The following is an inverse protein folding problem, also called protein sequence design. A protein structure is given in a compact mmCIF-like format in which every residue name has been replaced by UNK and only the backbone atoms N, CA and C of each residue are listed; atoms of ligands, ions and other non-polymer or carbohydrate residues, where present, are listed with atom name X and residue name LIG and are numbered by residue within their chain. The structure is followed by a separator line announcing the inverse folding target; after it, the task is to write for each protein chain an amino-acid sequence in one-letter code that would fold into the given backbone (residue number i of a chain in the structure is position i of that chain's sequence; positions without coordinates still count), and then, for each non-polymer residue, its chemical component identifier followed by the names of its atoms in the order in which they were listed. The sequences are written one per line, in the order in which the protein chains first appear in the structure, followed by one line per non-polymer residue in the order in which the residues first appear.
data_IF_969407998223
#
_entry.id   IF_969407998223
#
_cell.length_a   1.000
_cell.length_b   1.000
_cell.length_c   1.000
_cell.angle_alpha   90.00
_cell.angle_beta   90.00
_cell.angle_gamma   90.00
#
_symmetry.space_group_name_H-M   'P 1'
#
loop_
_entity.id
_entity.type
_entity.pdbx_description
1 polymer ?
#
# COMPACT_ATOMS: atom_id res chain seq x y z
N UNK A 1 8.38 36.21 40.55
CA UNK A 1 9.13 36.67 39.58
C UNK A 1 10.45 35.92 38.94
N UNK A 2 10.60 35.48 37.32
CA UNK A 2 9.35 35.03 36.55
C UNK A 2 8.64 33.98 37.21
N UNK A 3 7.29 33.59 36.37
CA UNK A 3 6.96 33.74 35.01
C UNK A 3 7.44 33.78 33.86
N UNK A 4 7.39 32.38 33.43
CA UNK A 4 7.65 31.74 31.98
C UNK A 4 7.54 30.33 31.95
N UNK A 5 6.16 30.18 31.40
CA UNK A 5 5.47 30.20 30.66
C UNK A 5 3.79 30.14 30.55
N UNK A 6 2.65 31.29 30.27
CA UNK A 6 1.35 31.01 30.07
C UNK A 6 1.48 30.64 27.94
N UNK A 7 1.21 29.70 27.99
CA UNK A 7 1.28 29.23 26.45
C UNK A 7 -0.14 29.07 25.88
N UNK A 8 -0.85 30.05 26.22
CA UNK A 8 -1.96 30.25 25.65
C UNK A 8 -2.59 29.76 24.47
N UNK A 9 -3.17 29.18 23.73
CA UNK A 9 -3.34 28.83 22.42
C UNK A 9 -2.87 28.33 21.76
N UNK A 10 -1.41 28.18 21.76
CA UNK A 10 -1.03 27.32 20.55
C UNK A 10 -0.66 25.77 20.93
N UNK A 11 -0.09 25.04 22.34
CA UNK A 11 -0.08 23.72 22.61
C UNK A 11 -1.17 23.39 22.19
N UNK A 12 -2.65 23.90 22.43
CA UNK A 12 -3.64 22.97 22.20
C UNK A 12 -3.89 22.65 20.81
N UNK A 13 -3.49 23.10 19.94
CA UNK A 13 -3.56 23.18 18.39
C UNK A 13 -2.39 22.20 18.06
N UNK A 14 -1.23 22.07 18.41
CA UNK A 14 -0.43 21.04 18.56
C UNK A 14 -0.64 19.40 18.75
N UNK A 15 -1.67 19.77 20.33
CA UNK A 15 -1.74 18.59 20.55
C UNK A 15 -2.79 17.55 19.81
N UNK A 16 -3.89 18.57 19.08
CA UNK A 16 -4.93 17.89 18.68
C UNK A 16 -4.47 16.80 16.97
N UNK A 17 -3.17 16.88 16.77
CA UNK A 17 -2.32 16.42 15.74
C UNK A 17 -1.13 15.46 16.11
N UNK A 18 -1.35 14.15 14.99
CA UNK A 18 -0.24 13.56 14.93
C UNK A 18 0.20 13.79 13.31
N UNK A 19 1.54 14.21 13.33
CA UNK A 19 2.17 14.52 11.80
C UNK A 19 3.40 13.60 11.97
N UNK A 20 3.22 12.78 10.78
CA UNK A 20 4.28 11.26 10.57
C UNK A 20 5.00 11.11 9.26
N UNK A 21 6.09 12.12 9.09
CA UNK A 21 6.67 11.99 7.53
C UNK A 21 7.95 10.80 7.60
N UNK A 22 7.35 10.60 5.90
CA UNK A 22 8.34 9.50 5.90
C UNK A 22 8.96 8.68 6.68
N UNK A 23 8.34 7.26 7.24
CA UNK A 23 8.75 7.10 8.70
C UNK A 23 9.23 5.61 8.23
N UNK A 24 9.65 5.68 6.67
CA UNK A 24 10.83 3.98 6.10
C UNK A 24 11.75 4.75 5.07
N UNK A 25 12.77 4.42 5.39
CA UNK A 25 13.95 4.88 4.73
C UNK A 25 14.28 3.53 3.65
N UNK A 26 14.74 4.27 3.13
CA UNK A 26 14.94 3.65 1.33
C UNK A 26 16.10 2.14 1.84
N UNK A 27 16.77 1.82 2.94
CA UNK A 27 17.60 1.05 3.71
C UNK A 27 16.55 -0.13 4.43
N UNK A 28 15.29 0.46 4.62
CA UNK A 28 14.62 -0.35 5.62
C UNK A 28 13.22 -1.01 4.92
N UNK A 29 13.18 -1.38 3.47
CA UNK A 29 12.11 -2.12 3.05
C UNK A 29 11.67 -3.41 3.46
N UNK A 30 12.75 -4.07 4.08
CA UNK A 30 12.95 -5.11 4.97
C UNK A 30 12.09 -5.32 6.17
N UNK A 31 11.99 -4.00 6.91
CA UNK A 31 11.17 -3.27 8.53
C UNK A 31 9.91 -2.63 7.63
N UNK A 32 9.20 -2.58 6.72
CA UNK A 32 8.19 -1.48 6.29
C UNK A 32 7.22 -2.31 7.43
N UNK A 33 7.03 -3.66 7.73
CA UNK A 33 5.69 -3.70 8.57
C UNK A 33 5.49 -3.54 9.78
N UNK A 34 6.89 -2.83 10.33
CA UNK A 34 6.85 -2.81 11.90
C UNK A 34 6.64 -1.38 11.43
N UNK A 35 7.05 -0.58 10.65
CA UNK A 35 6.71 0.83 10.77
C UNK A 35 4.80 0.58 10.37
N UNK A 36 4.49 0.41 9.55
CA UNK A 36 3.31 -0.09 8.89
C UNK A 36 2.50 -0.39 10.47
N UNK A 37 2.84 -1.77 11.09
CA UNK A 37 2.05 -1.61 12.37
C UNK A 37 2.09 -0.92 13.54
N UNK A 38 3.37 -0.08 13.71
CA UNK A 38 3.01 1.07 14.85
C UNK A 38 2.47 2.05 14.30
N UNK A 39 2.50 2.79 13.36
CA UNK A 39 1.59 3.38 12.69
C UNK A 39 -0.27 2.87 13.23
N UNK A 40 -0.34 2.07 12.93
CA UNK A 40 -1.94 1.18 12.58
C UNK A 40 -2.13 1.61 14.10
N UNK A 41 -1.20 0.76 15.28
CA UNK A 41 -1.26 0.82 16.57
C UNK A 41 -0.93 2.35 17.47
N UNK A 42 -0.59 3.29 17.14
CA UNK A 42 -0.94 4.45 17.54
C UNK A 42 -1.94 5.15 16.97
N UNK A 43 -2.49 4.57 15.85
CA UNK A 43 -3.73 5.18 14.93
C UNK A 43 -5.06 4.87 15.80
N UNK A 44 -4.86 3.38 16.14
CA UNK A 44 -5.80 2.57 16.88
C UNK A 44 -6.06 3.17 18.17
N UNK A 45 -5.22 3.77 18.91
CA UNK A 45 -4.78 4.39 20.45
C UNK A 45 -5.36 6.16 20.15
N UNK A 46 -5.53 6.61 19.27
CA UNK A 46 -5.83 8.00 18.78
C UNK A 46 -6.35 8.24 18.10
N UNK A 47 -7.49 7.95 17.31
CA UNK A 47 -7.89 8.01 15.59
C UNK A 47 -9.86 9.29 16.44
N UNK A 48 -9.85 8.67 17.89
CA UNK A 48 -10.95 9.62 18.28
C UNK A 48 -10.60 10.67 18.87
N UNK A 49 -9.42 11.12 19.33
CA UNK A 49 -8.80 11.96 19.66
C UNK A 49 -7.67 13.06 19.24
N UNK A 50 -7.07 12.80 18.55
CA UNK A 50 -6.24 13.37 17.16
C UNK A 50 -6.37 12.97 15.90
N UNK A 51 -6.28 14.22 15.11
CA UNK A 51 -6.16 13.59 13.66
C UNK A 51 -4.56 13.35 13.61
N UNK A 52 -4.60 12.11 12.60
CA UNK A 52 -3.26 11.49 12.21
C UNK A 52 -3.04 12.01 10.69
N UNK A 53 -1.69 12.11 10.68
CA UNK A 53 -1.59 12.25 8.95
C UNK A 53 0.06 11.71 8.68
N UNK A 54 -0.05 10.99 7.61
CA UNK A 54 0.72 10.48 7.07
C UNK A 54 1.23 10.53 5.90
N UNK A 55 2.73 11.23 5.76
CA UNK A 55 3.39 11.43 4.40
C UNK A 55 4.27 10.47 4.40
N UNK A 56 4.65 10.23 3.45
CA UNK A 56 6.12 9.38 2.71
C UNK A 56 6.00 8.76 1.69
N UNK A 57 7.05 8.75 0.73
CA UNK A 57 7.44 8.57 -0.87
C UNK A 57 7.40 7.22 -1.14
N UNK A 58 7.24 6.30 -0.03
CA UNK A 58 7.51 4.64 -0.16
C UNK A 58 6.20 3.94 -0.49
N UNK A 59 6.02 3.34 -1.80
CA UNK A 59 4.66 3.11 -2.03
C UNK A 59 4.44 1.64 -1.34
N UNK A 60 5.25 0.70 -1.32
CA UNK A 60 4.99 -0.25 -0.40
C UNK A 60 4.22 0.14 1.13
N UNK A 61 4.81 1.40 2.00
CA UNK A 61 3.86 1.48 3.00
C UNK A 61 2.86 2.24 3.01
N UNK A 62 2.59 3.21 1.85
CA UNK A 62 1.25 3.66 1.49
C UNK A 62 0.18 2.39 1.45
N UNK A 63 0.64 1.29 0.34
CA UNK A 63 -0.18 0.08 0.21
C UNK A 63 -0.81 -0.61 1.31
N UNK A 64 0.12 -1.13 2.30
CA UNK A 64 -0.22 -1.21 3.23
C UNK A 64 -1.27 -0.71 4.68
N UNK A 65 -0.73 0.57 4.62
CA UNK A 65 -1.58 1.20 5.59
C UNK A 65 -3.03 1.49 4.40
N UNK A 66 -2.85 2.19 3.46
CA UNK A 66 -4.13 2.24 2.43
C UNK A 66 -5.20 0.89 2.66
N UNK A 67 -4.68 -0.11 2.65
CA UNK A 67 -5.05 -1.51 2.71
C UNK A 67 -5.93 -1.33 3.92
N UNK A 68 -5.09 -1.54 5.20
CA UNK A 68 -5.67 -1.87 6.26
C UNK A 68 -6.05 -0.90 6.95
N UNK A 69 -6.49 0.46 6.49
CA UNK A 69 -7.29 1.49 6.70
C UNK A 69 -8.50 1.34 5.92
N UNK A 70 -8.96 1.65 4.58
CA UNK A 70 -9.63 1.69 3.88
C UNK A 70 -10.40 -0.13 3.12
N UNK A 71 -9.68 -1.07 3.23
CA UNK A 71 -10.29 -2.24 2.96
C UNK A 71 -10.17 -3.07 3.51
N UNK A 72 -10.75 -4.31 3.58
CA UNK A 72 -10.44 -5.79 4.42
C UNK A 72 -11.11 -5.35 6.25
N UNK A 73 -10.26 -6.66 6.65
CA UNK A 73 -11.13 -7.12 8.05
C UNK A 73 -10.96 -6.02 8.93
N UNK A 74 -9.81 -5.66 8.37
CA UNK A 74 -9.47 -4.03 9.73
C UNK A 74 -9.99 -2.84 9.42
N UNK A 75 -10.42 -2.32 8.40
CA UNK A 75 -11.12 -1.19 8.04
C UNK A 75 -12.28 -0.59 8.51
N UNK A 76 -12.91 -1.75 8.91
CA UNK A 76 -14.29 -1.59 9.57
C UNK A 76 -14.41 -0.23 10.49
N UNK A 77 -13.92 0.34 10.99
CA UNK A 77 -14.18 1.73 12.18
C UNK A 77 -13.33 3.22 11.07
N UNK A 78 -12.30 2.79 10.63
CA UNK A 78 -11.20 3.71 9.96
C UNK A 78 -11.71 3.96 8.35
N UNK A 79 -12.40 3.21 8.06
CA UNK A 79 -12.72 3.63 6.70
C UNK A 79 -13.67 4.80 6.07
N UNK A 80 -14.58 5.27 7.29
CA UNK A 80 -14.94 6.52 7.06
C UNK A 80 -14.02 7.42 7.67
N UNK A 81 -13.20 7.42 8.13
CA UNK A 81 -12.43 8.58 8.57
C UNK A 81 -11.09 8.78 7.94
N UNK A 82 -10.63 7.85 7.30
CA UNK A 82 -9.12 7.97 6.34
C UNK A 82 -9.82 8.24 4.57
N UNK A 83 -8.63 9.32 4.71
CA UNK A 83 -8.45 10.38 3.82
C UNK A 83 -7.35 10.03 2.82
N UNK A 84 -7.20 9.10 1.95
CA UNK A 84 -5.51 8.92 0.87
C UNK A 84 -5.86 10.05 -0.06
N UNK A 85 -4.31 9.68 -0.59
CA UNK A 85 -4.07 11.25 -1.21
C UNK A 85 -2.79 10.55 -1.97
N UNK A 86 -2.72 11.01 -2.57
CA UNK A 86 -1.07 10.91 -3.75
C UNK A 86 -1.01 11.97 -4.20
N UNK A 87 0.55 12.40 -3.92
CA UNK A 87 0.84 14.37 -4.79
C UNK A 87 1.35 14.06 -5.87
N UNK A 88 0.70 14.52 -6.97
CA UNK A 88 1.05 14.96 -7.71
C UNK A 88 1.14 16.38 -8.42
N UNK A 89 2.05 16.47 -9.21
CA UNK A 89 2.73 17.48 -9.62
C UNK A 89 2.64 17.94 -11.58
N UNK A 90 1.80 18.90 -11.66
CA UNK A 90 1.10 19.29 -13.40
C UNK A 90 1.42 20.43 -13.57
N UNK A 91 2.91 20.80 -14.49
CA UNK A 91 2.91 21.99 -14.89
C UNK A 91 3.26 23.20 -13.72
N UNK A 92 4.03 22.78 -12.69
CA UNK A 92 4.44 23.27 -11.21
C UNK A 92 3.40 23.80 -10.44
N UNK A 93 1.82 22.98 -10.72
CA UNK A 93 1.10 23.18 -9.84
C UNK A 93 1.22 22.24 -9.08
N UNK A 94 0.68 21.61 -7.59
CA UNK A 94 0.64 20.42 -6.74
C UNK A 94 -0.66 20.25 -6.38
N UNK A 95 -0.93 18.99 -6.87
CA UNK A 95 -2.61 18.25 -6.49
C UNK A 95 -2.53 17.24 -5.34
N UNK A 96 -3.22 17.36 -4.50
CA UNK A 96 -3.87 16.11 -3.90
C UNK A 96 -4.61 14.86 -4.38
N UNK A 97 -4.43 13.72 -5.29
CA UNK A 97 -5.53 13.35 -6.14
C UNK A 97 -6.33 11.95 -5.09
N UNK A 98 -6.92 11.52 -5.69
CA UNK A 98 -7.54 10.48 -4.56
C UNK A 98 -7.32 9.13 -5.67
N UNK A 99 -6.64 7.99 -4.69
CA UNK A 99 -5.96 6.93 -5.56
C UNK A 99 -7.45 6.32 -6.54
N UNK A 100 -8.33 6.27 -6.40
CA UNK A 100 -9.71 6.06 -7.02
C UNK A 100 -10.10 6.87 -8.12
N UNK A 101 -9.50 7.95 -8.36
CA UNK A 101 -10.27 8.81 -9.28
C UNK A 101 -9.28 9.07 -10.32
N UNK A 102 -7.88 9.23 -10.19
CA UNK A 102 -6.87 9.93 -11.50
C UNK A 102 -5.48 9.33 -11.21
N UNK A 103 -5.11 8.11 -10.92
CA UNK A 103 -3.64 7.67 -10.67
C UNK A 103 -2.93 6.77 -11.37
N UNK A 104 -2.52 7.15 -12.94
CA UNK A 104 -1.98 6.37 -13.85
C UNK A 104 -0.08 6.35 -13.31
N UNK A 105 -0.04 7.13 -12.67
CA UNK A 105 1.06 6.71 -12.36
C UNK A 105 1.39 5.88 -10.50
N UNK A 106 0.25 5.70 -9.69
CA UNK A 106 0.04 4.84 -8.74
C UNK A 106 0.67 3.32 -9.47
N UNK A 107 -0.50 2.94 -10.14
CA UNK A 107 -0.26 1.52 -11.24
C UNK A 107 1.09 1.57 -11.42
N UNK A 108 1.16 2.37 -12.09
CA UNK A 108 3.01 2.24 -12.95
C UNK A 108 4.14 1.91 -12.02
N UNK A 109 3.81 2.79 -11.11
CA UNK A 109 4.85 2.74 -9.63
C UNK A 109 5.03 0.84 -9.05
N UNK A 110 3.72 1.02 -8.88
CA UNK A 110 3.61 -0.41 -7.99
C UNK A 110 4.22 -1.30 -8.89
N UNK A 111 3.18 -1.38 -10.14
CA UNK A 111 4.65 -2.62 -11.01
C UNK A 111 5.85 -2.26 -11.09
N UNK A 112 6.91 -1.30 -11.58
CA UNK A 112 8.13 -0.97 -11.04
C UNK A 112 8.72 -1.57 -10.02
N UNK A 113 8.18 -1.34 -8.28
CA UNK A 113 8.58 -1.96 -7.44
C UNK A 113 8.01 -3.13 -7.42
N UNK A 114 7.13 -3.75 -7.89
CA UNK A 114 7.23 -4.92 -8.08
C UNK A 114 8.18 -6.18 -9.18
N UNK A 115 8.49 -5.47 -10.50
CA UNK A 115 9.61 -5.84 -11.18
C UNK A 115 10.83 -5.93 -10.59
N UNK A 116 11.21 -4.32 -9.27
CA UNK A 116 12.61 -4.58 -9.32
C UNK A 116 12.92 -5.69 -7.83
N UNK A 117 11.76 -6.07 -7.13
CA UNK A 117 11.79 -6.95 -6.29
C UNK A 117 11.83 -8.04 -6.87
N UNK A 118 10.86 -8.71 -7.79
CA UNK A 118 11.18 -10.01 -8.97
C UNK A 118 12.26 -10.01 -9.15
N UNK A 119 13.20 -9.29 -9.40
CA UNK A 119 14.31 -9.54 -10.63
C UNK A 119 15.62 -9.43 -9.72
N UNK A 120 15.55 -8.56 -8.59
CA UNK A 120 16.88 -8.75 -7.48
C UNK A 120 16.47 -10.08 -6.83
N UNK A 121 15.79 -10.74 -6.46
CA UNK A 121 15.14 -11.81 -5.93
C UNK A 121 14.90 -11.87 -4.62
N UNK A 122 14.45 -10.75 -4.09
CA UNK A 122 14.03 -10.07 -2.77
C UNK A 122 12.40 -9.80 -2.06
N UNK A 123 12.09 -11.90 -2.33
CA UNK A 123 10.49 -11.60 -2.94
C UNK A 123 10.01 -11.98 -1.19
N UNK A 124 9.26 -11.11 -0.85
CA UNK A 124 8.38 -11.15 1.00
C UNK A 124 7.21 -11.23 0.12
N UNK A 125 6.31 -11.79 1.35
CA UNK A 125 5.05 -12.77 1.06
C UNK A 125 4.36 -11.06 0.76
N UNK A 126 5.01 -9.87 1.88
CA UNK A 126 3.82 -8.59 0.95
C UNK A 126 4.17 -7.84 -0.26
N UNK A 127 4.74 -8.48 -1.15
CA UNK A 127 4.26 -8.28 -2.38
C UNK A 127 3.54 -8.61 -3.31
N UNK A 128 2.54 -9.37 -2.39
CA UNK A 128 1.67 -10.14 -2.57
C UNK A 128 -0.13 -9.03 -2.14
N UNK A 129 0.64 -8.04 -1.09
CA UNK A 129 -0.43 -6.74 -0.99
C UNK A 129 -0.46 -5.71 -2.03
N UNK A 130 0.81 -5.96 -2.25
CA UNK A 130 1.07 -4.33 -3.71
C UNK A 130 0.76 -5.38 -4.76
N UNK A 131 0.79 -6.61 -6.00
CA UNK A 131 0.34 -7.23 -6.55
C UNK A 131 -1.49 -7.39 -6.58
N UNK A 132 -2.20 -7.83 -5.16
CA UNK A 132 -3.31 -7.57 -5.51
C UNK A 132 -3.70 -5.93 -5.69
N UNK A 133 -3.32 -5.44 -5.17
CA UNK A 133 -3.74 -3.74 -5.67
C UNK A 133 -3.46 -3.36 -6.91
N UNK A 134 -2.46 -3.90 -7.85
CA UNK A 134 -2.23 -3.51 -8.87
C UNK A 134 -3.04 -4.21 -10.06
N UNK A 135 -3.79 -5.48 -9.38
CA UNK A 135 -4.85 -6.39 -10.26
C UNK A 135 -6.17 -5.42 -9.66
N UNK A 136 -6.09 -5.04 -8.20
CA UNK A 136 -7.08 -4.41 -8.69
C UNK A 136 -7.77 -3.38 -9.26
N UNK A 137 -6.62 -2.43 -9.50
CA UNK A 137 -6.53 -1.11 -9.90
C UNK A 137 -6.93 -1.11 -11.92
N UNK A 138 -5.95 -2.42 -11.81
CA UNK A 138 -6.24 -2.51 -13.57
C UNK A 138 -7.68 -3.18 -14.12
N UNK A 139 -7.94 -4.33 -13.20
CA UNK A 139 -9.67 -4.59 -12.65
C UNK A 139 -10.37 -3.26 -12.79
N UNK A 140 -10.28 -2.35 -12.43
CA UNK A 140 -11.40 -1.01 -11.61
C UNK A 140 -10.80 -0.57 -13.54
N UNK A 141 -9.55 -0.33 -13.90
CA UNK A 141 -9.87 0.44 -15.42
C UNK A 141 -10.19 -0.22 -16.31
N UNK A 142 -10.80 -1.30 -16.39
CA UNK A 142 -11.18 -2.51 -17.06
C UNK A 142 -12.50 -2.56 -17.34
N UNK A 143 -13.43 -1.50 -16.16
CA UNK A 143 -14.81 -1.38 -15.76
C UNK A 143 -15.10 -2.73 -15.11
N UNK A 144 -14.77 -3.48 -14.08
CA UNK A 144 -14.94 -4.87 -13.85
C UNK A 144 -14.04 -4.89 -11.99
N UNK A 145 -14.99 -5.49 -11.10
CA UNK A 145 -14.32 -5.75 -9.64
C UNK A 145 -13.73 -7.22 -9.65
N UNK A 146 -13.47 -7.85 -10.25
CA UNK A 146 -12.66 -9.13 -10.37
C UNK A 146 -11.61 -9.45 -11.01
N UNK A 147 -10.60 -9.70 -9.83
CA UNK A 147 -9.37 -10.17 -9.80
C UNK A 147 -9.62 -11.26 -10.94
N UNK A 148 -10.09 -12.19 -10.58
CA UNK A 148 -10.13 -13.61 -11.40
C UNK A 148 -10.55 -13.37 -12.94
N UNK A 149 -11.05 -12.46 -13.11
CA UNK A 149 -11.33 -12.18 -14.70
C UNK A 149 -9.98 -11.87 -15.56
N UNK A 150 -9.05 -10.48 -14.53
CA UNK A 150 -7.87 -10.30 -15.22
C UNK A 150 -6.91 -11.91 -14.80
N UNK A 151 -6.53 -12.68 -13.86
CA UNK A 151 -6.02 -13.86 -14.26
C UNK A 151 -6.47 -14.73 -15.21
N UNK A 152 -7.52 -14.49 -15.98
CA UNK A 152 -8.14 -15.26 -17.20
C UNK A 152 -7.73 -14.83 -18.48
N UNK A 153 -7.36 -13.55 -18.34
CA UNK A 153 -6.94 -12.57 -19.35
C UNK A 153 -5.60 -12.85 -19.58
N UNK A 154 -5.06 -12.48 -18.94
CA UNK A 154 -3.20 -13.01 -18.65
C UNK A 154 -3.02 -14.55 -18.97
N UNK A 155 -4.08 -15.45 -18.79
CA UNK A 155 -4.10 -16.22 -19.45
C UNK A 155 -2.89 -17.38 -17.78
N UNK A 156 -2.72 -16.95 -16.88
CA UNK A 156 -2.18 -18.24 -15.88
C UNK A 156 -2.89 -19.27 -15.66
N UNK A 157 -1.99 -20.19 -15.27
CA UNK A 157 -2.09 -21.82 -15.62
C UNK A 157 -3.31 -22.48 -14.85
N UNK A 158 -3.71 -21.64 -13.44
CA UNK A 158 -4.88 -22.18 -12.67
C UNK A 158 -5.30 -20.88 -11.95
N UNK A 159 -6.70 -20.36 -12.64
CA UNK A 159 -7.03 -18.77 -12.19
C UNK A 159 -7.45 -19.05 -10.56
N UNK A 160 -7.95 -19.94 -10.30
CA UNK A 160 -8.43 -20.53 -9.05
C UNK A 160 -7.38 -20.13 -7.55
N UNK A 161 -6.35 -21.70 -7.90
CA UNK A 161 -5.46 -21.71 -7.31
C UNK A 161 -4.81 -20.16 -7.32
N UNK A 162 -4.31 -19.56 -8.30
CA UNK A 162 -3.31 -18.49 -7.93
C UNK A 162 -4.62 -17.36 -7.47
N UNK A 163 -6.12 -16.67 -7.63
CA UNK A 163 -6.36 -16.70 -7.00
C UNK A 163 -6.66 -16.73 -5.07
N UNK A 164 -6.87 -18.05 -4.78
CA UNK A 164 -6.94 -18.26 -3.05
C UNK A 164 -5.73 -17.89 -2.46
N UNK A 165 -3.99 -17.81 -3.68
CA UNK A 165 -3.39 -17.92 -2.92
C UNK A 165 -2.57 -16.42 -2.81
N UNK A 166 -3.59 -15.66 -3.43
CA UNK A 166 -2.97 -13.87 -3.99
C UNK A 166 -4.19 -13.42 -2.66
N UNK A 167 -5.08 -13.86 -2.27
CA UNK A 167 -5.77 -13.75 -1.10
C UNK A 167 -5.56 -14.49 0.02
N UNK A 168 -5.01 -15.20 0.24
CA UNK A 168 -4.01 -15.74 1.43
C UNK A 168 -2.86 -15.01 1.71
N UNK A 169 -2.05 -14.60 1.03
CA UNK A 169 -1.02 -14.22 1.13
C UNK A 169 -0.77 -12.65 1.32
N UNK A 170 -1.83 -11.92 0.56
CA UNK A 170 -2.31 -10.79 0.72
C UNK A 170 -3.13 -9.78 2.65
N UNK A 171 -4.06 -10.88 2.51
CA UNK A 171 -4.58 -10.90 3.65
C UNK A 171 -3.98 -11.73 5.15
N UNK A 172 -2.66 -12.02 5.35
CA UNK A 172 -1.88 -12.33 6.51
C UNK A 172 -1.77 -11.31 7.35
N UNK A 173 -1.45 -11.58 8.77
CA UNK A 173 -1.44 -10.45 9.99
C UNK A 173 0.26 -10.10 9.42
N UNK A 174 0.06 -8.86 10.03
CA UNK A 174 1.90 -8.24 10.05
C UNK A 174 2.73 -9.19 10.76
N UNK A 175 2.58 -9.36 11.62
CA UNK A 175 3.79 -10.43 11.90
C UNK A 175 4.31 -11.66 11.20
N UNK A 176 3.71 -12.05 10.15
CA UNK A 176 3.53 -13.18 9.11
C UNK A 176 4.80 -12.17 8.26
N UNK A 177 4.18 -11.14 7.66
CA UNK A 177 5.02 -10.53 6.42
C UNK A 177 6.39 -9.90 7.09
N UNK A 178 6.86 -10.04 8.12
CA UNK A 178 8.04 -9.40 8.76
C UNK A 178 9.04 -10.22 8.21
N UNK A 179 9.24 -11.28 8.44
CA UNK A 179 10.52 -12.14 8.21
C UNK A 179 10.16 -13.45 7.11
N UNK A 180 8.91 -13.16 6.84
CA UNK A 180 8.79 -14.17 5.54
C UNK A 180 9.15 -14.11 4.11
N UNK A 181 10.41 -14.23 3.65
CA UNK A 181 10.63 -14.88 2.13
C UNK A 181 9.15 -15.75 1.76
N UNK A 182 8.86 -15.13 0.69
CA UNK A 182 8.01 -16.72 -0.44
C UNK A 182 8.65 -18.07 -0.49
N UNK A 183 8.29 -18.98 -0.32
CA UNK A 183 8.65 -20.01 -0.13
C UNK A 183 8.70 -20.10 -2.06
N UNK A 184 9.04 -21.50 -2.48
CA UNK A 184 9.63 -21.19 -4.05
C UNK A 184 8.08 -21.07 -4.89
N UNK A 185 7.09 -22.13 -4.27
CA UNK A 185 5.89 -22.30 -5.14
C UNK A 185 5.48 -20.77 -4.85
N UNK A 186 5.25 -20.02 -4.30
CA UNK A 186 4.46 -18.34 -3.85
C UNK A 186 5.71 -17.59 -4.77
N UNK A 187 6.86 -17.81 -4.81
CA UNK A 187 7.68 -17.01 -5.87
C UNK A 187 6.98 -17.51 -7.10
N UNK A 188 6.98 -18.60 -7.92
CA UNK A 188 6.74 -19.27 -9.00
C UNK A 188 5.23 -18.63 -9.22
N UNK A 189 4.75 -18.55 -8.46
CA UNK A 189 2.98 -18.00 -8.98
C UNK A 189 2.97 -16.82 -9.23
N UNK A 190 4.23 -15.77 -7.92
CA UNK A 190 3.70 -14.18 -8.18
C UNK A 190 4.41 -13.74 -9.39
N UNK A 191 5.89 -14.75 -9.84
CA UNK A 191 6.17 -14.39 -11.14
C UNK A 191 5.52 -14.44 -12.60
N UNK A 192 4.89 -15.70 -12.57
CA UNK A 192 4.08 -16.04 -13.61
C UNK A 192 2.83 -14.73 -13.55
N UNK A 193 2.27 -14.53 -12.31
CA UNK A 193 1.27 -13.32 -12.64
C UNK A 193 1.60 -11.80 -13.03
N UNK A 194 2.97 -11.58 -12.58
CA UNK A 194 3.58 -10.23 -12.60
C UNK A 194 3.90 -10.15 -14.10
N UNK A 195 4.81 -11.16 -15.01
CA UNK A 195 5.15 -11.44 -15.97
C UNK A 195 4.13 -11.72 -17.10
N UNK A 196 3.05 -12.49 -16.75
CA UNK A 196 1.88 -12.28 -17.94
C UNK A 196 0.74 -10.90 -17.87
N UNK A 197 0.94 -10.45 -16.92
CA UNK A 197 0.52 -8.54 -16.74
C UNK A 197 1.39 -7.97 -17.56
N UNK A 198 2.59 -7.65 -17.00
CA UNK A 198 3.32 -6.70 -17.56
C UNK A 198 3.28 -7.23 -19.20
N UNK A 199 3.34 -8.36 -19.80
CA UNK A 199 3.44 -8.98 -21.10
C UNK A 199 1.84 -8.64 -21.93
N UNK A 200 0.76 -9.15 -21.34
CA UNK A 200 -0.20 -8.84 -21.59
C UNK A 200 -1.01 -7.33 -22.02
N UNK A 201 -0.63 -6.79 -21.34
CA UNK A 201 -0.99 -5.29 -21.32
C UNK A 201 -0.06 -4.59 -21.62
N UNK A 202 1.04 -4.75 -22.18
CA UNK A 202 2.40 -4.04 -23.05
C UNK A 202 2.83 -2.59 -22.02
N UNK A 203 3.13 -3.07 -20.72
CA UNK A 203 3.33 -2.31 -19.99
C UNK A 203 5.06 -1.50 -19.90
N UNK A 204 5.10 -0.58 -20.19
CA UNK A 204 6.80 0.24 -19.84
C UNK A 204 6.88 1.39 -18.91
N UNK A 205 7.49 0.23 -18.51
CA UNK A 205 8.21 0.33 -16.44
C UNK A 205 9.41 1.52 -16.68
N UNK A 206 9.97 2.26 -17.95
CA UNK A 206 11.15 2.55 -18.19
C UNK A 206 10.28 4.12 -18.49
#
# INVERSE_FOLDING_TARGET
MPQIFEVDGWADEQDAHFFIDDPVSSLDDHNIFITAQSIFDLTESNYLKKRIIVSTHHIGLFSILFDWFTRGDRSGKFSKLTKPFILSNHNDDFELKSPNQDVFLYHLHLLQTLEKAATVKELFIYHYVLLRQALENIASFLGTSRIGFILSEIKVKDVNETMDKINSLSHQSAYRFQFNEMSKTEEDTFREVLTNLINHYHFKLA
#
